data_IF_049620413946
#
_entry.id   IF_049620413946
#
_cell.length_a   1.000
_cell.length_b   1.000
_cell.length_c   1.000
_cell.angle_alpha   90.00
_cell.angle_beta   90.00
_cell.angle_gamma   90.00
#
_symmetry.space_group_name_H-M   'P 1'
#
loop_
_entity.id
_entity.type
_entity.pdbx_description
1 polymer ?
#
# COMPACT_ATOMS: atom_id res chain seq x y z
N UNK A 1 12.78 29.96 29.13
CA UNK A 1 13.66 29.56 27.86
C UNK A 1 14.14 27.68 27.60
N UNK A 2 14.93 27.97 28.37
CA UNK A 2 15.68 26.45 27.85
C UNK A 2 14.71 25.12 27.85
N UNK A 3 13.51 25.17 28.55
CA UNK A 3 12.80 24.29 29.09
C UNK A 3 11.81 23.83 27.74
N UNK A 4 11.38 25.18 26.71
CA UNK A 4 10.96 25.00 25.68
C UNK A 4 11.49 24.84 24.51
N UNK A 5 12.91 24.97 24.37
CA UNK A 5 14.19 24.73 22.95
C UNK A 5 14.51 23.04 23.71
N UNK A 6 14.30 22.58 24.88
CA UNK A 6 14.44 21.00 25.46
C UNK A 6 13.37 20.32 24.91
N UNK A 7 11.63 20.60 24.82
CA UNK A 7 10.43 19.89 24.92
C UNK A 7 10.50 20.20 23.36
N UNK A 8 10.49 21.18 22.61
CA UNK A 8 10.35 20.87 21.20
C UNK A 8 11.73 20.76 20.34
N UNK A 9 12.67 20.09 20.73
CA UNK A 9 13.51 19.33 20.21
C UNK A 9 13.51 17.73 20.34
N UNK A 10 12.43 17.28 21.75
CA UNK A 10 12.17 16.10 21.76
C UNK A 10 11.17 15.90 21.11
N UNK A 11 10.14 16.57 20.85
CA UNK A 11 9.25 16.45 19.77
C UNK A 11 9.35 16.41 18.70
N UNK A 12 10.44 16.43 17.87
CA UNK A 12 11.38 16.60 16.84
C UNK A 12 11.90 15.47 16.67
N UNK A 13 12.56 15.18 17.87
CA UNK A 13 13.72 13.75 17.66
C UNK A 13 12.21 12.34 17.70
N UNK A 14 11.21 12.75 17.95
CA UNK A 14 10.22 11.44 17.91
C UNK A 14 9.33 11.43 16.98
N UNK A 15 9.31 12.58 15.83
CA UNK A 15 8.63 12.79 14.76
C UNK A 15 9.86 12.00 13.51
N UNK A 16 10.80 12.65 14.05
CA UNK A 16 12.03 11.87 12.88
C UNK A 16 12.02 10.21 12.80
N UNK A 17 12.02 9.58 14.48
CA UNK A 17 11.73 8.34 14.63
C UNK A 17 10.81 7.42 14.38
N UNK A 18 9.70 8.15 13.90
CA UNK A 18 8.59 7.77 13.62
C UNK A 18 8.63 8.00 12.01
N UNK A 19 8.92 8.98 11.45
CA UNK A 19 9.10 8.59 10.16
C UNK A 19 10.34 7.87 9.43
N UNK A 20 11.04 7.72 10.18
CA UNK A 20 12.23 6.70 9.77
C UNK A 20 11.93 5.66 10.05
N UNK A 21 10.91 4.75 10.86
CA UNK A 21 10.31 3.91 11.12
C UNK A 21 9.08 3.75 9.85
N UNK A 22 8.16 4.19 9.50
CA UNK A 22 7.67 4.54 7.88
C UNK A 22 8.29 4.37 7.25
N UNK A 23 9.41 4.74 6.60
CA UNK A 23 10.51 4.17 5.29
C UNK A 23 11.02 2.92 5.56
N UNK A 24 11.17 2.18 6.62
CA UNK A 24 11.82 1.06 6.90
C UNK A 24 10.92 0.12 6.65
N UNK A 25 9.75 0.25 7.77
CA UNK A 25 8.67 -0.53 7.24
C UNK A 25 8.14 -0.76 6.12
N UNK A 26 8.00 0.21 5.08
CA UNK A 26 7.43 0.33 3.78
C UNK A 26 6.11 -0.14 4.08
N UNK A 27 5.32 -0.32 5.19
CA UNK A 27 3.56 -1.09 5.15
C UNK A 27 3.03 0.38 5.13
N UNK A 28 2.66 0.61 3.70
CA UNK A 28 1.88 1.88 3.46
C UNK A 28 0.32 1.47 4.33
N UNK A 29 0.01 2.99 4.81
CA UNK A 29 -0.89 2.71 5.94
C UNK A 29 -1.95 1.31 5.63
N UNK A 30 -2.05 0.68 6.02
CA UNK A 30 -2.81 -0.07 5.32
C UNK A 30 -4.61 0.01 5.96
N UNK A 31 -5.13 0.65 5.12
CA UNK A 31 -6.52 0.72 5.13
C UNK A 31 -7.13 -0.63 5.26
N UNK A 32 -8.42 -0.61 5.47
CA UNK A 32 -9.25 -1.96 5.70
C UNK A 32 -9.35 -3.13 5.06
N UNK A 33 -8.40 -2.52 3.70
CA UNK A 33 -8.39 -3.73 2.80
C UNK A 33 -6.46 -4.10 2.85
N UNK A 34 -5.63 -3.38 3.53
CA UNK A 34 -4.13 -2.85 3.12
C UNK A 34 -3.28 -4.24 3.42
N UNK A 35 -4.17 -5.25 5.06
CA UNK A 35 -3.51 -6.29 5.47
C UNK A 35 -3.87 -7.43 5.46
N UNK A 36 -5.08 -7.70 4.64
CA UNK A 36 -6.04 -9.20 4.65
C UNK A 36 -4.94 -9.90 3.44
N UNK A 37 -4.42 -9.50 2.53
CA UNK A 37 -3.72 -10.30 1.70
C UNK A 37 -1.97 -10.64 2.20
N UNK A 38 -1.99 -10.51 3.54
CA UNK A 38 -0.36 -11.54 4.33
C UNK A 38 -1.11 -12.39 4.68
N UNK A 39 -2.65 -12.12 5.00
CA UNK A 39 -3.32 -13.73 5.69
C UNK A 39 -3.97 -13.91 5.32
N UNK A 40 -3.92 -14.58 3.65
CA UNK A 40 -4.71 -15.46 3.29
C UNK A 40 -6.01 -15.00 3.05
N UNK A 41 -6.59 -14.02 3.23
CA UNK A 41 -8.02 -13.55 3.18
C UNK A 41 -8.06 -12.92 2.18
N UNK A 42 -8.36 -13.41 0.65
CA UNK A 42 -8.75 -12.97 -0.20
C UNK A 42 -10.25 -12.88 -0.25
N UNK A 43 -11.16 -13.74 0.33
CA UNK A 43 -12.44 -13.95 0.01
C UNK A 43 -13.70 -13.40 1.86
N UNK A 44 -12.93 -12.49 2.49
CA UNK A 44 -13.54 -11.91 3.83
C UNK A 44 -13.95 -10.44 3.88
N UNK A 45 -13.44 -10.30 2.77
CA UNK A 45 -14.47 -8.68 2.75
C UNK A 45 -16.00 -8.77 2.32
N UNK A 46 -16.80 -9.43 3.38
CA UNK A 46 -18.03 -9.58 3.00
C UNK A 46 -19.06 -8.30 2.89
N UNK A 47 -18.14 -7.67 1.58
CA UNK A 47 -18.98 -6.12 1.59
C UNK A 47 -19.43 -6.10 0.36
N UNK A 48 -20.80 -5.86 -0.14
CA UNK A 48 -21.80 -6.50 -1.36
C UNK A 48 -21.13 -5.50 -2.34
N UNK A 49 -20.08 -4.34 -2.12
CA UNK A 49 -19.68 -4.05 -3.57
C UNK A 49 -17.79 -4.21 -3.18
N UNK A 50 -16.99 -4.97 -4.00
CA UNK A 50 -15.29 -4.68 -3.61
C UNK A 50 -15.10 -3.48 -3.63
N UNK A 51 -14.19 -2.97 -2.71
CA UNK A 51 -13.30 -1.69 -2.33
C UNK A 51 -12.80 -1.07 -3.63
N UNK A 52 -12.77 0.20 -3.92
CA UNK A 52 -12.13 0.69 -5.06
C UNK A 52 -10.82 0.20 -5.32
N UNK A 53 -9.81 -0.02 -4.30
CA UNK A 53 -8.69 -0.30 -3.89
C UNK A 53 -8.06 -1.69 -5.09
N UNK A 54 -9.30 -2.54 -4.49
CA UNK A 54 -9.74 -3.80 -4.97
C UNK A 54 -9.87 -3.80 -6.94
N UNK A 55 -11.14 -3.26 -7.14
CA UNK A 55 -11.41 -2.64 -8.30
C UNK A 55 -10.04 -2.07 -9.64
N UNK A 56 -9.45 -0.80 -8.76
CA UNK A 56 -8.06 -0.40 -9.18
C UNK A 56 -7.10 -1.67 -9.46
N UNK A 57 -6.97 -2.61 -8.49
CA UNK A 57 -5.68 -3.55 -8.70
C UNK A 57 -6.26 -4.73 -9.60
N UNK A 58 -7.57 -5.16 -9.96
CA UNK A 58 -8.41 -6.15 -11.13
C UNK A 58 -8.34 -5.12 -11.95
N UNK A 59 -8.49 -3.73 -12.65
CA UNK A 59 -8.58 -3.33 -13.80
C UNK A 59 -7.31 -3.24 -13.94
N UNK A 60 -6.30 -3.33 -12.73
CA UNK A 60 -4.60 -3.02 -13.65
C UNK A 60 -4.11 -4.71 -14.29
N UNK A 61 -4.67 -5.01 -13.28
CA UNK A 61 -4.76 -6.97 -13.90
C UNK A 61 -4.87 -7.30 -15.42
N UNK A 62 -6.23 -6.88 -15.47
CA UNK A 62 -7.24 -7.21 -16.22
C UNK A 62 -5.96 -6.36 -17.91
N UNK A 63 -5.88 -4.92 -17.83
CA UNK A 63 -4.90 -4.34 -18.55
C UNK A 63 -3.58 -4.60 -18.87
N UNK A 64 -3.01 -5.26 -17.66
CA UNK A 64 -1.65 -6.43 -18.21
C UNK A 64 -1.90 -7.77 -18.64
N UNK A 65 -3.15 -8.11 -18.75
CA UNK A 65 -3.50 -9.68 -19.56
C UNK A 65 -3.50 -9.33 -20.39
N UNK A 66 -4.45 -8.20 -21.23
CA UNK A 66 -4.44 -7.33 -22.39
C UNK A 66 -2.98 -7.37 -23.51
N UNK A 67 -2.30 -6.61 -22.80
CA UNK A 67 -1.34 -6.25 -23.36
C UNK A 67 -0.32 -7.73 -23.34
N UNK A 68 -0.08 -8.38 -22.45
CA UNK A 68 0.77 -10.00 -22.86
C UNK A 68 -0.34 -10.73 -23.86
N UNK A 69 -1.63 -10.56 -24.21
CA UNK A 69 -2.24 -11.23 -24.86
C UNK A 69 -1.85 -10.61 -26.34
N UNK A 70 -1.45 -9.30 -26.90
CA UNK A 70 -1.03 -8.52 -27.31
C UNK A 70 0.32 -9.28 -27.89
N UNK A 71 1.20 -9.06 -26.98
CA UNK A 71 2.62 -9.47 -26.78
C UNK A 71 2.73 -10.76 -27.53
N UNK A 72 1.68 -11.88 -26.94
CA UNK A 72 1.84 -12.99 -27.37
C UNK A 72 1.56 -13.57 -29.08
N UNK A 73 0.71 -12.17 -29.53
CA UNK A 73 0.10 -12.69 -30.79
C UNK A 73 1.55 -12.21 -31.46
N UNK A 74 2.18 -11.21 -31.40
CA UNK A 74 2.81 -10.30 -32.09
C UNK A 74 4.29 -11.10 -31.96
N UNK A 75 4.58 -11.85 -30.84
CA UNK A 75 5.64 -12.85 -31.25
C UNK A 75 5.90 -13.77 -31.93
N UNK A 76 6.71 -13.62 -33.13
CA UNK A 76 7.72 -14.08 -33.90
C UNK A 76 8.03 -15.47 -33.34
N UNK A 77 7.93 -16.65 -33.44
CA UNK A 77 8.82 -17.84 -33.03
C UNK A 77 9.59 -17.98 -34.15
#
# INVERSE_FOLDING_TARGET
>A
MSTFLITFAMFVAVIAAMAVGYIFQKKMVSGSCGGLGAVGIEKVCNCPEPCDARKKREAKAAARADRLAEWNKDRIV
#
